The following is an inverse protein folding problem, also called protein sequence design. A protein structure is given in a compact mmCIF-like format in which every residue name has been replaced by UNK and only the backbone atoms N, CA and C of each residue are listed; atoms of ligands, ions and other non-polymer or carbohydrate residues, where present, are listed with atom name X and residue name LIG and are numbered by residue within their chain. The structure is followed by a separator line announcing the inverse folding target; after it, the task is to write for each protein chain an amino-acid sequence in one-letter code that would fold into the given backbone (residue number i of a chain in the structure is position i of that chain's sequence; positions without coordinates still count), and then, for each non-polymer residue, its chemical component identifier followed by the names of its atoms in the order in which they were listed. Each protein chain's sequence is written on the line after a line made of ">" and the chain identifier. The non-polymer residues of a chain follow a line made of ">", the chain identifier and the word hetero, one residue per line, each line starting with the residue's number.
data_IF_534435386475
#
_entry.id   IF_534435386475
#
_cell.length_a   1.000
_cell.length_b   1.000
_cell.length_c   1.000
_cell.angle_alpha   90.00
_cell.angle_beta   90.00
_cell.angle_gamma   90.00
#
_symmetry.space_group_name_H-M   'P 1'
#
loop_
_entity.id
_entity.type
_entity.pdbx_description
1 polymer ?
#
# COMPACT_ATOMS: atom_id res chain seq x y z
N UNK A 1 -13.17 3.23 -12.35
CA UNK A 1 -12.24 3.41 -10.96
C UNK A 1 -12.20 2.33 -10.48
N UNK A 2 -11.74 1.41 -9.57
CA UNK A 2 -12.08 0.15 -9.00
C UNK A 2 -12.07 0.72 -7.54
N UNK A 3 -13.08 0.17 -7.22
CA UNK A 3 -13.92 0.86 -5.80
C UNK A 3 -13.21 0.15 -4.69
N UNK A 4 -13.09 1.17 -3.77
CA UNK A 4 -11.93 1.08 -2.89
C UNK A 4 -12.72 0.23 -1.40
N UNK A 5 -12.22 -0.85 -1.01
CA UNK A 5 -13.17 -1.53 -0.13
C UNK A 5 -12.34 -1.66 1.14
N UNK A 6 -13.38 -1.12 2.31
CA UNK A 6 -12.75 -0.64 3.12
C UNK A 6 -12.96 -1.74 4.79
N UNK A 7 -12.21 -2.21 5.31
CA UNK A 7 -12.39 -3.21 6.68
C UNK A 7 -13.30 -1.63 8.02
N UNK A 8 -14.00 -2.03 8.54
CA UNK A 8 -14.60 -1.52 9.69
C UNK A 8 -14.05 -2.14 10.92
N UNK A 9 -13.52 -1.67 11.88
CA UNK A 9 -13.08 -2.37 13.02
C UNK A 9 -13.51 -1.29 14.51
N UNK A 10 -14.62 -1.24 14.74
CA UNK A 10 -15.34 -0.74 15.84
C UNK A 10 -16.38 -1.50 16.52
N UNK A 11 -15.71 -1.50 18.08
CA UNK A 11 -16.75 -1.92 19.37
C UNK A 11 -18.45 -1.76 19.34
N UNK A 12 -18.32 -0.34 19.08
CA UNK A 12 -19.53 0.18 18.87
C UNK A 12 -20.23 0.27 17.59
N UNK A 13 -21.59 -0.76 17.89
CA UNK A 13 -22.22 -0.91 16.81
C UNK A 13 -23.15 0.37 16.33
N UNK A 14 -23.50 1.50 17.53
CA UNK A 14 -23.63 2.55 16.90
C UNK A 14 -22.99 3.65 15.33
N UNK A 15 -21.58 3.91 16.23
CA UNK A 15 -20.33 4.33 15.35
C UNK A 15 -20.16 3.40 14.44
N UNK A 16 -20.29 2.18 14.08
CA UNK A 16 -19.97 1.26 13.28
C UNK A 16 -20.99 1.69 12.09
N UNK A 17 -22.25 1.65 12.18
CA UNK A 17 -23.31 2.03 10.96
C UNK A 17 -22.91 3.18 11.09
N UNK A 18 -22.99 4.27 11.83
CA UNK A 18 -22.92 5.52 10.99
C UNK A 18 -21.04 5.69 10.36
N UNK A 19 -20.41 5.17 10.66
CA UNK A 19 -19.18 4.93 9.27
C UNK A 19 -19.17 4.21 8.24
N UNK A 20 -20.07 2.88 8.45
CA UNK A 20 -20.46 2.38 7.17
C UNK A 20 -21.67 3.28 5.99
N UNK A 21 -22.27 4.42 6.88
CA UNK A 21 -23.17 5.21 6.11
C UNK A 21 -22.75 6.31 5.58
N UNK A 22 -21.47 6.75 5.94
CA UNK A 22 -20.48 7.98 5.53
C UNK A 22 -19.94 7.13 4.69
N UNK A 23 -19.36 5.90 4.32
CA UNK A 23 -18.58 5.19 3.36
C UNK A 23 -19.10 4.85 2.30
N UNK A 24 -20.80 4.80 2.43
CA UNK A 24 -21.40 4.10 1.17
C UNK A 24 -21.58 5.03 0.72
N UNK A 25 -21.93 6.76 1.28
CA UNK A 25 -22.21 7.95 0.43
C UNK A 25 -21.00 8.51 -0.31
N UNK A 26 -19.59 8.34 0.57
CA UNK A 26 -18.60 8.34 0.01
C UNK A 26 -18.11 7.43 -1.37
N UNK A 27 -18.89 6.56 -1.84
CA UNK A 27 -18.71 5.60 -3.09
C UNK A 27 -17.54 4.49 -2.16
N UNK A 28 -17.23 4.61 -0.97
CA UNK A 28 -16.25 3.38 -1.06
C UNK A 28 -17.17 1.88 -0.83
N UNK A 29 -16.42 0.56 -0.31
CA UNK A 29 -17.07 -0.44 -0.22
C UNK A 29 -16.98 -0.72 0.91
N UNK A 30 -17.55 -0.99 1.89
CA UNK A 30 -17.61 -1.68 3.10
C UNK A 30 -17.32 -3.17 2.95
N UNK A 31 -16.03 -3.97 3.19
CA UNK A 31 -15.69 -5.02 2.89
C UNK A 31 -16.25 -6.39 4.30
N UNK A 32 -16.22 -5.27 5.31
CA UNK A 32 -16.95 -5.88 6.44
C UNK A 32 -16.68 -5.02 7.73
N UNK A 33 -17.51 -5.66 8.80
CA UNK A 33 -17.39 -4.88 9.98
C UNK A 33 -17.01 -5.93 11.18
N UNK A 34 -15.87 -5.67 12.00
CA UNK A 34 -15.61 -6.59 13.36
C UNK A 34 -15.90 -5.38 14.27
N UNK A 35 -15.84 -6.30 15.33
CA UNK A 35 -16.32 -5.49 17.06
C UNK A 35 -15.54 -6.15 17.54
N UNK A 36 -14.50 -7.15 16.95
CA UNK A 36 -13.90 -7.51 17.99
C UNK A 36 -12.25 -7.75 17.26
N UNK A 37 -11.30 -8.27 18.26
CA UNK A 37 -9.85 -8.47 17.44
C UNK A 37 -9.78 -9.67 16.42
N UNK A 38 -10.78 -10.87 16.94
CA UNK A 38 -10.56 -12.20 16.33
C UNK A 38 -11.67 -12.26 15.30
N UNK A 39 -13.06 -10.95 15.19
CA UNK A 39 -13.36 -11.01 13.93
C UNK A 39 -12.83 -9.93 12.93
N UNK A 40 -12.05 -9.10 13.19
CA UNK A 40 -11.20 -8.30 12.19
C UNK A 40 -9.95 -9.21 11.81
N UNK A 41 -9.71 -10.00 12.49
CA UNK A 41 -8.58 -11.46 11.95
C UNK A 41 -9.62 -11.83 11.05
N UNK A 42 -10.59 -12.25 11.31
CA UNK A 42 -11.71 -13.75 10.70
C UNK A 42 -11.34 -12.44 8.89
N UNK A 43 -12.05 -11.29 8.73
CA UNK A 43 -12.60 -10.70 8.16
C UNK A 43 -11.08 -10.10 7.18
N UNK A 44 -9.67 -9.91 7.57
CA UNK A 44 -8.74 -9.87 7.08
C UNK A 44 -8.23 -10.87 5.92
N UNK A 45 -8.51 -12.14 6.54
CA UNK A 45 -8.20 -13.24 5.87
C UNK A 45 -9.25 -13.73 4.97
N UNK A 46 -9.99 -13.65 5.37
CA UNK A 46 -11.45 -13.92 4.13
C UNK A 46 -11.91 -13.22 3.21
N UNK A 47 -11.79 -11.78 3.28
CA UNK A 47 -12.01 -10.77 2.34
C UNK A 47 -11.10 -9.35 2.72
N UNK A 48 -9.77 -9.62 2.35
CA UNK A 48 -8.76 -8.50 2.36
C UNK A 48 -8.82 -7.27 1.42
N UNK A 49 -9.36 -6.16 2.68
CA UNK A 49 -9.65 -5.27 2.10
C UNK A 49 -8.49 -4.29 1.50
N UNK A 50 -8.78 -2.77 0.69
CA UNK A 50 -7.73 -2.27 0.56
C UNK A 50 -7.69 -0.79 1.37
N UNK A 51 -8.07 -0.73 2.29
CA UNK A 51 -7.85 -0.22 3.79
C UNK A 51 -8.55 -0.54 4.71
N UNK A 52 -7.99 -0.45 6.19
CA UNK A 52 -9.16 -0.81 7.08
C UNK A 52 -9.08 1.02 8.26
N UNK A 53 -10.40 1.01 8.55
CA UNK A 53 -10.54 1.82 10.04
C UNK A 53 -10.62 1.15 10.84
N UNK A 54 -10.20 1.32 12.18
CA UNK A 54 -9.85 0.56 13.50
C UNK A 54 -9.93 1.91 14.56
N UNK A 55 -10.90 1.63 15.53
CA UNK A 55 -10.63 1.96 16.77
C UNK A 55 -9.64 1.73 17.43
N UNK A 56 -8.52 2.32 18.04
CA UNK A 56 -7.72 2.19 19.14
C UNK A 56 -8.05 1.28 19.91
N UNK A 57 -9.48 1.22 20.68
CA UNK A 57 -9.73 1.08 22.02
C UNK A 57 -11.05 0.00 21.56
N UNK A 58 -10.53 -0.92 21.64
CA UNK A 58 -11.61 -2.12 21.89
C UNK A 58 -11.64 -2.96 22.99
N UNK A 59 -13.07 -3.08 23.15
CA UNK A 59 -13.86 -3.56 24.76
C UNK A 59 -13.51 -4.57 24.79
N UNK A 60 -12.05 -5.43 24.59
CA UNK A 60 -11.52 -6.58 24.23
C UNK A 60 -10.07 -6.51 24.96
N UNK A 61 -9.63 -7.35 24.99
CA UNK A 61 -8.39 -8.24 25.65
C UNK A 61 -7.28 -7.58 25.18
N UNK A 62 -7.12 -7.33 23.63
CA UNK A 62 -6.37 -6.63 22.76
C UNK A 62 -7.07 -5.60 22.05
N UNK A 63 -6.12 -5.02 21.69
CA UNK A 63 -6.55 -3.73 21.33
C UNK A 63 -6.39 -3.25 19.70
N UNK A 64 -6.92 -1.83 18.69
CA UNK A 64 -7.01 -2.12 17.65
C UNK A 64 -5.20 -1.61 17.10
N UNK A 65 -4.24 -1.66 18.12
CA UNK A 65 -2.79 -1.56 17.66
C UNK A 65 -2.41 -3.12 17.89
N UNK A 66 -2.92 -3.88 18.64
CA UNK A 66 -2.68 -5.47 18.39
C UNK A 66 -3.09 -6.15 16.46
N UNK A 67 -4.15 -5.60 16.01
CA UNK A 67 -4.19 -5.73 14.68
C UNK A 67 -3.17 -5.00 14.10
N UNK A 68 -3.21 -3.69 13.91
CA UNK A 68 -2.28 -2.79 13.39
C UNK A 68 -0.60 -3.70 13.02
N UNK A 69 -0.39 -4.27 14.51
CA UNK A 69 1.16 -4.93 14.38
C UNK A 69 1.03 -6.10 13.50
N UNK A 70 -0.41 -6.64 13.49
CA UNK A 70 -0.49 -8.39 12.22
C UNK A 70 -0.86 -7.20 11.15
N UNK A 71 -1.67 -6.75 10.80
CA UNK A 71 -1.61 -6.11 9.36
C UNK A 71 -0.03 -5.25 9.21
N UNK A 72 0.85 -5.17 9.72
CA UNK A 72 1.93 -4.76 8.98
C UNK A 72 2.98 -5.98 8.42
N UNK A 73 2.94 -7.37 9.13
CA UNK A 73 3.46 -7.91 9.36
C UNK A 73 2.73 -9.33 8.10
N UNK A 74 1.42 -9.02 8.22
CA UNK A 74 1.27 -10.23 7.20
C UNK A 74 0.44 -9.93 6.17
N UNK A 75 -0.36 -8.14 6.22
CA UNK A 75 -1.26 -8.27 4.82
C UNK A 75 -0.60 -6.75 3.88
N UNK A 76 0.39 -6.32 5.00
CA UNK A 76 0.83 -4.59 4.36
C UNK A 76 -0.17 -3.98 3.49
N UNK A 77 -1.34 -3.06 4.53
CA UNK A 77 -2.49 -2.55 4.38
C UNK A 77 -2.67 -1.18 4.96
N UNK A 78 -2.99 -0.27 4.41
CA UNK A 78 -2.80 0.93 4.93
C UNK A 78 -4.39 0.49 5.94
N UNK A 79 -3.80 1.48 7.04
CA UNK A 79 -4.91 1.46 8.30
C UNK A 79 -4.78 2.77 9.11
N UNK A 80 -5.95 3.34 8.85
CA UNK A 80 -6.53 4.93 9.62
C UNK A 80 -6.46 4.01 11.59
N UNK A 81 -6.32 5.04 12.21
CA UNK A 81 -6.66 5.00 13.76
C UNK A 81 -7.78 5.87 14.22
N UNK A 82 -9.45 5.23 14.32
CA UNK A 82 -10.27 6.00 15.05
C UNK A 82 -10.10 6.48 16.21
N UNK A 83 -9.88 7.70 16.95
CA UNK A 83 -9.74 8.11 18.73
C UNK A 83 -10.12 9.23 19.23
N UNK A 84 -10.69 8.59 20.50
CA UNK A 84 -11.51 10.04 21.08
C UNK A 84 -10.81 10.67 22.22
N UNK A 85 -9.60 10.21 22.97
CA UNK A 85 -8.41 10.63 23.16
C UNK A 85 -7.51 9.62 23.76
N UNK A 86 -6.67 9.33 23.21
CA UNK A 86 -5.66 8.30 23.26
C UNK A 86 -4.39 8.89 24.62
N UNK A 87 -4.31 8.45 25.60
CA UNK A 87 -3.55 9.12 26.57
C UNK A 87 -2.14 8.81 25.69
N UNK A 88 -1.25 9.23 26.32
CA UNK A 88 0.22 9.53 25.88
C UNK A 88 0.98 8.46 25.79
N UNK A 89 1.00 7.17 26.08
CA UNK A 89 1.36 6.19 26.15
C UNK A 89 0.73 5.42 25.15
N UNK A 90 -0.83 5.34 25.20
CA UNK A 90 -1.19 4.79 24.09
C UNK A 90 -0.82 5.21 22.40
N UNK A 91 -0.82 6.42 22.74
CA UNK A 91 -0.29 7.49 21.17
C UNK A 91 1.24 6.80 20.49
N UNK A 92 1.93 6.81 22.07
CA UNK A 92 3.10 6.18 21.51
C UNK A 92 3.52 5.09 21.24
N UNK A 93 2.41 3.95 21.76
CA UNK A 93 2.25 2.51 20.74
C UNK A 93 1.57 3.00 19.33
N UNK A 94 0.40 3.18 19.03
CA UNK A 94 0.20 3.36 17.71
C UNK A 94 0.95 4.17 16.67
N UNK A 95 1.61 4.66 17.33
CA UNK A 95 3.11 5.72 16.55
C UNK A 95 3.86 4.83 15.79
N UNK A 96 4.14 3.73 16.89
CA UNK A 96 5.01 2.55 16.06
C UNK A 96 4.63 1.72 15.36
N UNK A 97 3.45 1.54 15.28
CA UNK A 97 2.21 0.85 14.02
C UNK A 97 2.63 1.52 12.63
N UNK A 98 3.28 2.24 12.38
CA UNK A 98 3.15 3.66 11.61
C UNK A 98 1.98 2.97 10.68
N UNK A 99 0.55 3.76 10.95
CA UNK A 99 -0.57 4.15 10.85
C UNK A 99 0.06 5.06 9.25
N UNK A 100 -1.45 4.83 8.76
CA UNK A 100 -1.40 6.04 7.14
C UNK A 100 -2.10 6.83 7.79
N UNK A 101 -2.96 7.17 9.00
CA UNK A 101 -3.60 8.13 9.42
C UNK A 101 -4.15 8.50 11.05
N UNK A 102 -4.57 9.15 10.89
CA UNK A 102 -5.90 9.26 12.44
C UNK A 102 -6.92 9.81 12.56
N UNK A 103 -7.91 9.60 12.48
CA UNK A 103 -8.90 10.56 12.73
C UNK A 103 -9.56 10.60 14.29
N UNK A 104 -10.02 11.88 14.40
CA UNK A 104 -10.31 12.24 15.68
C UNK A 104 -11.79 11.98 16.26
N UNK A 105 -12.58 11.06 16.98
CA UNK A 105 -13.76 11.25 17.32
C UNK A 105 -14.39 12.48 18.33
N UNK A 106 -15.27 13.55 18.11
CA UNK A 106 -16.08 12.93 17.01
C UNK A 106 -15.88 13.47 15.71
N UNK A 107 -16.07 12.70 13.97
CA UNK A 107 -16.04 12.89 13.30
C UNK A 107 -17.03 13.21 12.51
N UNK A 108 -16.71 14.35 11.23
CA UNK A 108 -18.15 14.10 10.35
C UNK A 108 -17.71 13.93 8.65
N UNK A 109 -18.90 13.47 8.14
CA UNK A 109 -18.19 12.48 6.50
C UNK A 109 -17.17 13.84 5.95
N UNK A 110 -16.47 15.18 5.92
CA UNK A 110 -15.34 15.44 5.68
C UNK A 110 -14.36 15.40 6.60
N UNK A 111 -14.26 15.08 7.84
CA UNK A 111 -12.79 14.23 8.23
C UNK A 111 -12.84 13.00 7.79
N UNK A 112 -13.86 11.93 7.84
CA UNK A 112 -13.11 11.10 7.12
C UNK A 112 -13.10 10.67 6.10
N UNK A 113 -13.50 11.35 4.99
CA UNK A 113 -13.26 10.92 3.73
C UNK A 113 -11.77 12.06 3.32
N UNK A 114 -11.41 12.98 4.00
CA UNK A 114 -9.67 13.34 3.93
C UNK A 114 -9.44 12.89 4.42
N UNK A 115 -9.41 12.12 5.64
CA UNK A 115 -8.59 11.62 6.64
C UNK A 115 -8.15 9.82 6.18
N UNK A 116 -9.35 9.28 4.91
CA UNK A 116 -9.35 8.55 3.93
C UNK A 116 -7.83 8.73 2.95
N UNK A 117 -8.28 9.48 2.19
CA UNK A 117 -7.79 10.11 1.00
C UNK A 117 -6.28 10.37 1.07
N UNK A 118 -6.28 10.75 1.98
CA UNK A 118 -4.72 11.44 2.53
C UNK A 118 -3.90 9.61 2.82
N UNK A 119 -4.41 9.38 3.82
CA UNK A 119 -3.60 8.02 4.52
C UNK A 119 -3.78 6.57 3.21
N UNK A 120 -4.41 6.62 1.90
CA UNK A 120 -4.19 5.93 0.64
C UNK A 120 -3.28 6.27 0.31
N UNK A 121 -2.91 7.86 -0.43
CA UNK A 121 -2.45 8.67 -1.22
C UNK A 121 -0.83 8.96 -0.28
N UNK A 122 -0.71 8.86 0.70
CA UNK A 122 0.50 8.73 1.51
C UNK A 122 0.66 6.73 1.35
N UNK A 123 0.01 6.23 1.76
CA UNK A 123 0.65 5.12 2.09
C UNK A 123 0.95 4.38 0.53
N UNK A 124 0.43 4.40 -0.72
CA UNK A 124 0.49 4.61 -2.53
C UNK A 124 2.25 5.08 -2.44
N UNK A 125 2.39 6.61 -1.99
CA UNK A 125 3.48 6.98 -1.97
C UNK A 125 4.90 6.25 -1.58
N UNK A 126 4.71 5.54 0.20
CA UNK A 126 5.43 5.56 0.80
C UNK A 126 5.62 3.82 0.08
N UNK A 127 5.14 3.37 -0.32
CA UNK A 127 5.08 2.00 -1.26
C UNK A 127 6.41 2.02 -2.21
N UNK A 128 5.62 3.20 -3.16
CA UNK A 128 6.77 3.68 -3.89
C UNK A 128 8.32 3.56 -3.94
N UNK A 129 8.33 4.94 -2.56
CA UNK A 129 10.02 5.54 -2.16
C UNK A 129 10.07 3.71 -1.26
N UNK A 130 9.63 3.04 -0.68
CA UNK A 130 9.86 2.07 -0.23
C UNK A 130 10.94 1.13 -0.97
N UNK A 131 10.60 0.65 -2.45
CA UNK A 131 10.97 -0.12 -3.04
C UNK A 131 12.32 0.23 -3.36
N UNK A 132 13.72 -0.63 -3.28
CA UNK A 132 14.69 -0.27 -3.50
C UNK A 132 15.34 0.56 -4.51
N UNK A 133 15.55 1.55 -4.65
CA UNK A 133 16.17 2.66 -5.91
C UNK A 133 17.26 1.71 -6.33
N UNK A 134 16.81 1.11 -8.11
CA UNK A 134 18.06 0.59 -8.68
C UNK A 134 19.29 1.34 -8.97
N UNK A 135 20.21 0.67 -8.73
CA UNK A 135 21.61 1.70 -8.75
C UNK A 135 22.26 0.92 -10.03
N UNK A 136 22.38 1.21 -10.92
CA UNK A 136 23.05 1.16 -12.21
C UNK A 136 24.85 0.61 -12.50
N UNK A 137 25.29 1.38 -11.15
CA UNK A 137 26.47 0.88 -11.06
C UNK A 137 26.59 -0.66 -10.30
N UNK A 138 25.60 -0.65 -9.17
CA UNK A 138 25.72 -2.09 -8.51
C UNK A 138 24.82 -3.16 -9.48
N UNK A 139 23.96 -2.72 -10.33
CA UNK A 139 24.01 -3.75 -11.17
C UNK A 139 24.51 -3.91 -12.33
N UNK A 140 25.44 -3.12 -12.85
CA UNK A 140 26.70 -3.57 -13.40
C UNK A 140 28.01 -4.22 -13.03
N UNK A 141 28.10 -4.00 -11.60
CA UNK A 141 29.06 -4.73 -11.20
C UNK A 141 28.91 -6.16 -11.22
N UNK A 142 27.49 -7.03 -11.38
CA UNK A 142 27.52 -8.35 -11.36
C UNK A 142 27.11 -8.66 -12.98
N UNK A 143 27.59 -7.42 -13.59
CA UNK A 143 27.03 -8.30 -15.27
C UNK A 143 28.85 -8.32 -16.28
N UNK A 144 28.79 -9.14 -17.10
CA UNK A 144 29.26 -9.29 -18.42
C UNK A 144 29.47 -8.01 -19.28
N UNK A 145 28.11 -7.87 -19.82
CA UNK A 145 27.61 -7.15 -20.46
C UNK A 145 27.11 -5.67 -19.69
N UNK A 146 27.94 -4.42 -19.66
CA UNK A 146 26.71 -3.75 -19.00
C UNK A 146 25.44 -3.27 -19.84
N UNK A 147 24.65 -2.75 -18.27
CA UNK A 147 23.81 -1.87 -19.38
C UNK A 147 23.56 -0.60 -19.29
N UNK A 148 23.46 -0.33 -20.41
CA UNK A 148 23.18 1.35 -20.55
C UNK A 148 22.42 2.61 -19.97
N UNK A 149 22.46 3.58 -19.92
CA UNK A 149 21.82 4.68 -19.24
C UNK A 149 20.20 4.33 -19.55
N UNK A 150 20.14 4.29 -20.90
CA UNK A 150 18.71 4.26 -21.47
C UNK A 150 18.52 2.73 -21.18
N UNK A 151 18.89 2.15 -21.01
CA UNK A 151 18.83 0.55 -20.91
C UNK A 151 17.97 0.36 -19.63
N UNK A 152 18.59 1.31 -18.58
CA UNK A 152 18.64 1.42 -17.29
C UNK A 152 17.04 2.14 -17.18
N UNK A 153 17.18 3.45 -17.53
CA UNK A 153 15.96 4.25 -17.55
C UNK A 153 14.71 2.95 -18.02
N UNK A 154 15.01 2.67 -18.94
CA UNK A 154 13.63 1.32 -19.38
C UNK A 154 13.66 0.17 -17.93
N UNK A 155 14.70 -0.11 -17.74
CA UNK A 155 14.52 -1.15 -16.44
C UNK A 155 14.09 -0.84 -15.43
N UNK A 156 14.25 0.80 -15.16
CA UNK A 156 13.50 0.96 -13.63
C UNK A 156 12.16 1.27 -14.00
N UNK A 157 11.40 1.51 -15.24
CA UNK A 157 10.24 1.75 -15.73
C UNK A 157 9.59 0.07 -15.65
N UNK A 158 10.29 -1.06 -16.18
CA UNK A 158 9.84 -2.29 -15.95
C UNK A 158 9.89 -2.47 -14.40
N UNK A 159 10.76 -2.46 -13.46
CA UNK A 159 10.50 -2.24 -12.21
C UNK A 159 9.28 -1.59 -11.60
N UNK A 160 9.13 -0.18 -11.98
CA UNK A 160 8.12 0.41 -11.39
C UNK A 160 6.22 -0.07 -11.64
N UNK A 161 6.54 -1.24 -13.08
CA UNK A 161 5.27 -1.52 -13.59
C UNK A 161 4.74 -0.82 -14.51
N UNK A 162 5.47 0.12 -15.21
CA UNK A 162 5.04 0.77 -16.25
C UNK A 162 5.12 -0.44 -17.14
N UNK A 163 3.48 0.36 -18.40
CA UNK A 163 3.29 -0.87 -19.58
C UNK A 163 4.72 0.18 -20.42
N UNK A 164 4.62 -0.83 -21.69
CA UNK A 164 5.58 0.01 -22.85
C UNK A 164 5.66 1.43 -23.37
N UNK A 165 4.15 1.59 -23.53
CA UNK A 165 3.50 2.80 -24.13
C UNK A 165 3.89 3.77 -22.60
N UNK A 166 3.51 3.55 -21.32
CA UNK A 166 3.74 4.68 -20.43
C UNK A 166 5.53 4.50 -20.33
N UNK A 167 6.26 3.83 -20.81
CA UNK A 167 7.99 4.26 -21.22
C UNK A 167 8.02 4.89 -22.07
N UNK A 168 7.66 4.32 -23.15
CA UNK A 168 7.41 4.91 -24.05
C UNK A 168 7.20 6.68 -24.40
N UNK A 169 6.23 7.13 -23.76
CA UNK A 169 5.84 8.21 -23.27
C UNK A 169 6.56 9.08 -22.35
N UNK A 170 7.05 8.42 -21.68
CA UNK A 170 7.84 9.23 -20.31
C UNK A 170 9.83 9.36 -20.93
N UNK A 171 9.74 8.43 -21.74
CA UNK A 171 11.03 8.24 -22.26
C UNK A 171 11.32 9.14 -23.54
N UNK A 172 10.17 9.90 -24.30
CA UNK A 172 9.78 10.29 -25.60
C UNK A 172 10.29 10.03 -26.97
N UNK A 173 10.08 8.60 -26.82
CA UNK A 173 10.48 7.45 -27.71
C UNK A 173 9.06 6.55 -28.44
N UNK A 174 9.86 5.71 -28.91
CA UNK A 174 8.66 4.64 -29.84
C UNK A 174 8.51 3.95 -29.14
N UNK A 175 7.42 3.09 -29.19
CA UNK A 175 7.17 1.85 -28.21
C UNK A 175 8.04 0.80 -29.05
N UNK A 176 7.97 0.81 -30.12
CA UNK A 176 9.21 -0.34 -30.73
C UNK A 176 10.85 0.30 -30.25
N UNK A 177 11.13 1.00 -29.83
CA UNK A 177 12.59 1.94 -29.34
C UNK A 177 12.87 0.69 -27.87
N UNK A 178 11.36 0.91 -27.22
CA UNK A 178 11.05 0.04 -25.82
C UNK A 178 11.34 -1.31 -25.91
N UNK A 179 10.49 -1.67 -26.62
CA UNK A 179 10.45 -3.18 -26.87
C UNK A 179 12.18 -3.84 -27.56
N UNK A 180 13.12 -3.12 -28.25
CA UNK A 180 14.08 -3.07 -28.06
C UNK A 180 15.44 -2.76 -27.12
N UNK A 181 15.39 -2.02 -26.49
CA UNK A 181 15.53 -1.67 -24.90
C UNK A 181 15.50 -3.41 -24.46
N UNK A 182 14.23 -3.92 -23.88
CA UNK A 182 13.60 -5.02 -23.21
C UNK A 182 14.19 -6.06 -23.84
N UNK A 183 14.31 -6.43 -25.10
CA UNK A 183 14.88 -7.41 -25.56
C UNK A 183 16.69 -7.72 -24.70
N UNK A 184 17.03 -6.50 -25.60
CA UNK A 184 18.75 -6.08 -24.93
C UNK A 184 18.96 -6.69 -23.49
N UNK A 185 17.73 -6.11 -22.27
CA UNK A 185 17.99 -5.68 -21.25
C UNK A 185 17.83 -7.09 -20.52
N UNK A 186 16.95 -8.05 -21.18
CA UNK A 186 16.85 -9.37 -20.99
C UNK A 186 18.02 -10.04 -21.31
N UNK A 187 18.53 -9.84 -22.61
CA UNK A 187 19.56 -10.71 -22.98
C UNK A 187 21.06 -10.36 -21.93
N UNK A 188 21.12 -9.33 -21.32
CA UNK A 188 22.42 -8.63 -20.48
C UNK A 188 22.00 -9.17 -19.09
N UNK A 189 20.72 -9.10 -18.58
CA UNK A 189 20.66 -10.08 -17.49
C UNK A 189 19.90 -11.46 -17.52
N UNK A 190 20.26 -12.27 -18.79
CA UNK A 190 20.25 -13.34 -18.60
C UNK A 190 18.92 -14.26 -17.91
N UNK A 191 17.98 -13.24 -18.71
CA UNK A 191 16.31 -13.64 -18.25
C UNK A 191 15.79 -13.59 -19.48
N UNK A 192 14.47 -14.19 -19.25
CA UNK A 192 13.16 -14.52 -20.49
C UNK A 192 12.25 -13.94 -19.90
N UNK A 193 11.81 -13.04 -18.86
CA UNK A 193 10.73 -12.55 -18.54
C UNK A 193 10.68 -11.37 -18.06
N UNK A 194 9.18 -10.22 -18.43
CA UNK A 194 9.12 -9.16 -17.12
C UNK A 194 9.76 -9.53 -15.56
N UNK A 195 8.77 -10.36 -15.59
CA UNK A 195 9.18 -10.80 -14.04
C UNK A 195 10.20 -11.11 -13.68
N UNK A 196 11.04 -11.87 -14.69
CA UNK A 196 12.41 -12.67 -14.17
C UNK A 196 13.58 -11.64 -13.79
N UNK A 197 13.09 -10.16 -14.95
CA UNK A 197 14.00 -9.02 -14.78
C UNK A 197 13.76 -8.36 -13.35
N UNK A 198 12.73 -8.43 -12.92
CA UNK A 198 12.41 -7.60 -11.81
C UNK A 198 12.73 -8.79 -10.39
N UNK A 199 12.91 -9.72 -10.41
CA UNK A 199 13.06 -10.70 -9.63
C UNK A 199 14.81 -10.41 -9.52
N UNK A 200 15.31 -10.82 -10.54
CA UNK A 200 16.93 -10.69 -11.02
C UNK A 200 17.68 -9.47 -10.40
N UNK A 201 17.01 -8.17 -10.30
CA UNK A 201 17.65 -7.01 -10.26
C UNK A 201 16.70 -6.29 -8.18
N UNK A 202 16.57 -7.28 -8.02
CA UNK A 202 15.92 -7.08 -6.55
C UNK A 202 16.92 -8.15 -5.84
N UNK A 203 17.62 -8.82 -6.40
CA UNK A 203 18.51 -9.91 -5.88
C UNK A 203 20.22 -9.62 -6.05
N UNK A 204 20.09 -7.86 -6.49
CA UNK A 204 21.31 -7.54 -6.35
C UNK A 204 21.46 -6.10 -5.68
#
# INVERSE_FOLDING_TARGET
>A
MSEIRVLIVEDDPLISIDIEQILNNLNFIVSGTAYTVDDALVQLKNNTPDAVLMDINLDDERDGIDIAEIINIQYQLPFIFLTSHADKQTLERAKKTKPAGYIIKPFDEKDLLAGLEIALYNYAQNQLASKPQLCLHNINKQLVNHLSEREFDVLNGIYEGKTNQQMANALFVSVNTIKTHIANIYFKLDVTSRTAAVAKVMAS
#
